data_IF_366345278187
#
_entry.id   IF_366345278187
#
_cell.length_a   1.000
_cell.length_b   1.000
_cell.length_c   1.000
_cell.angle_alpha   90.00
_cell.angle_beta   90.00
_cell.angle_gamma   90.00
#
_symmetry.space_group_name_H-M   'P 1'
#
loop_
_entity.id
_entity.type
_entity.pdbx_description
1 polymer ?
#
# COMPACT_ATOMS: atom_id res chain seq x y z
N UNK A 1 -11.38 -4.61 1.13
CA UNK A 1 -10.39 -3.41 1.40
C UNK A 1 -10.23 -3.06 0.29
N UNK A 2 -10.84 -2.38 -0.89
CA UNK A 2 -10.35 -2.22 -2.18
C UNK A 2 -9.30 -1.36 -2.62
N UNK A 3 -8.22 -2.15 -2.83
CA UNK A 3 -6.85 -2.10 -3.70
C UNK A 3 -7.97 -1.81 -4.97
N UNK A 4 -7.76 -1.14 -6.00
CA UNK A 4 -8.27 -1.19 -7.22
C UNK A 4 -8.52 -2.15 -8.06
N UNK A 5 -9.43 -3.06 -8.53
CA UNK A 5 -9.93 -4.25 -9.36
C UNK A 5 -8.49 -4.89 -9.82
N UNK A 6 -7.88 -4.17 -10.39
CA UNK A 6 -6.63 -4.90 -11.30
C UNK A 6 -5.56 -5.26 -10.95
N UNK A 7 -5.76 -4.71 -9.51
CA UNK A 7 -4.57 -5.29 -8.42
C UNK A 7 -4.27 -6.18 -8.00
N UNK A 8 -3.21 -7.11 -8.36
CA UNK A 8 -3.21 -8.60 -7.43
C UNK A 8 -1.69 -8.74 -6.41
N UNK A 9 -2.26 -9.02 -4.96
CA UNK A 9 -1.70 -9.10 -3.96
C UNK A 9 -0.50 -10.43 -4.44
N UNK A 10 0.91 -9.79 -4.60
CA UNK A 10 1.91 -11.39 -4.50
C UNK A 10 1.94 -12.03 -3.26
N UNK A 11 3.18 -10.87 -2.61
CA UNK A 11 3.42 -11.69 -1.42
C UNK A 11 3.74 -10.00 -0.12
N UNK A 12 3.53 -10.73 0.79
CA UNK A 12 3.71 -9.36 1.90
C UNK A 12 5.03 -9.07 2.39
N UNK A 13 5.89 -7.65 2.16
CA UNK A 13 6.93 -7.44 1.98
C UNK A 13 7.57 -7.16 3.43
N UNK A 14 6.54 -6.62 3.80
CA UNK A 14 6.68 -5.59 5.59
C UNK A 14 5.73 -5.37 6.07
N UNK A 15 6.01 -5.09 7.96
CA UNK A 15 4.91 -4.87 8.63
C UNK A 15 5.84 -3.78 9.58
N UNK A 16 5.07 -2.23 9.94
CA UNK A 16 5.69 -1.39 10.75
C UNK A 16 4.73 -1.12 11.60
N UNK A 17 4.63 0.20 12.20
CA UNK A 17 3.63 0.83 13.13
C UNK A 17 2.48 1.41 12.35
N UNK A 18 2.52 2.00 10.75
CA UNK A 18 2.50 3.24 10.18
C UNK A 18 1.26 1.77 8.87
N UNK A 19 1.58 0.71 8.82
CA UNK A 19 0.96 -0.35 8.02
C UNK A 19 1.35 -1.53 7.57
N UNK A 20 1.04 -2.25 6.45
CA UNK A 20 2.04 -3.56 5.86
C UNK A 20 2.01 -2.79 4.39
N UNK A 21 3.06 -3.17 3.85
CA UNK A 21 3.64 -3.60 2.68
C UNK A 21 3.51 -4.67 1.98
N UNK A 22 3.01 -4.47 1.13
CA UNK A 22 2.54 -6.05 -0.15
C UNK A 22 3.04 -6.04 -1.66
N UNK A 23 3.83 -6.36 -2.21
CA UNK A 23 4.39 -6.74 -3.77
C UNK A 23 3.13 -6.65 -4.27
N UNK A 24 3.01 -6.39 -5.50
CA UNK A 24 1.47 -6.49 -5.98
C UNK A 24 1.95 -6.43 -7.67
N UNK A 25 1.09 -7.05 -8.20
CA UNK A 25 0.94 -6.83 -10.18
C UNK A 25 -0.42 -6.09 -10.55
N UNK A 26 -0.16 -5.61 -11.39
CA UNK A 26 -0.72 -4.89 -12.00
C UNK A 26 -1.41 -5.13 -13.36
N UNK A 27 -2.62 -5.82 -13.27
CA UNK A 27 -3.39 -6.67 -14.75
C UNK A 27 -3.09 -5.36 -15.42
N UNK A 28 -3.11 -5.34 -16.71
CA UNK A 28 -3.00 -4.94 -17.91
C UNK A 28 -1.36 -4.18 -18.39
N UNK A 29 -0.84 -3.61 -17.07
CA UNK A 29 0.12 -3.43 -17.55
C UNK A 29 1.65 -4.38 -17.38
N UNK A 30 1.42 -5.23 -17.10
CA UNK A 30 2.46 -6.14 -16.33
C UNK A 30 3.27 -5.58 -15.35
N UNK A 31 3.14 -4.27 -14.34
CA UNK A 31 4.00 -4.01 -13.22
C UNK A 31 3.56 -4.35 -12.34
N UNK A 32 5.13 -4.43 -11.86
CA UNK A 32 5.30 -4.69 -10.44
C UNK A 32 6.09 -4.12 -9.56
N UNK A 33 5.04 -3.71 -8.28
CA UNK A 33 4.71 -2.55 -7.50
C UNK A 33 4.71 -2.59 -5.91
N UNK A 34 5.25 -1.97 -5.33
CA UNK A 34 4.82 -2.22 -3.55
C UNK A 34 3.88 -1.31 -3.31
N UNK A 35 2.68 -1.49 -2.56
CA UNK A 35 1.65 -0.91 -2.33
C UNK A 35 1.46 -0.61 -0.66
N UNK A 36 1.77 0.49 -0.28
CA UNK A 36 1.28 0.26 1.27
C UNK A 36 0.11 0.65 1.66
N UNK A 37 0.13 -0.54 2.55
CA UNK A 37 -1.84 -0.85 3.03
C UNK A 37 -1.46 0.20 4.25
N UNK A 38 -2.39 1.28 5.02
CA UNK A 38 -2.53 2.30 5.92
C UNK A 38 -3.00 1.82 7.10
N UNK A 39 -2.90 1.48 7.85
CA UNK A 39 -4.16 1.35 9.14
C UNK A 39 -5.26 2.53 9.58
N UNK A 40 -6.57 2.06 9.06
CA UNK A 40 -7.47 2.97 9.64
C UNK A 40 -7.61 3.18 11.04
N UNK A 41 -6.53 3.97 11.51
CA UNK A 41 -6.43 5.03 12.28
C UNK A 41 -6.05 6.27 12.37
N UNK A 42 -7.21 6.92 13.07
CA UNK A 42 -7.26 8.51 12.40
C UNK A 42 -5.97 9.51 12.28
N UNK A 43 -5.15 9.21 13.21
CA UNK A 43 -3.57 9.70 13.30
C UNK A 43 -2.55 8.87 12.28
N UNK A 44 -2.65 8.31 11.80
CA UNK A 44 -2.18 7.65 10.74
C UNK A 44 -2.56 8.21 9.51
N UNK A 45 -3.83 8.49 8.90
CA UNK A 45 -3.91 9.48 7.53
C UNK A 45 -3.24 10.61 7.64
N UNK A 46 -3.18 11.42 9.08
CA UNK A 46 -2.33 12.55 8.49
C UNK A 46 -0.76 12.58 8.25
N UNK A 47 -0.30 11.01 9.32
CA UNK A 47 1.22 10.95 8.78
C UNK A 47 1.65 10.72 7.22
N UNK A 48 0.43 10.22 6.89
CA UNK A 48 0.44 9.34 5.88
C UNK A 48 0.87 10.62 4.17
N UNK A 49 -0.46 11.62 4.76
CA UNK A 49 -0.01 12.40 3.89
C UNK A 49 1.24 13.30 3.96
N UNK A 50 2.26 13.24 5.07
CA UNK A 50 3.50 13.97 5.85
C UNK A 50 4.50 13.62 4.61
N UNK A 51 4.57 11.83 5.03
CA UNK A 51 5.36 11.34 3.78
C UNK A 51 5.93 11.42 2.50
N UNK A 52 4.05 11.81 2.15
CA UNK A 52 4.11 11.57 0.22
C UNK A 52 4.77 13.10 0.04
N UNK A 53 5.01 13.89 1.16
CA UNK A 53 5.18 15.09 0.87
C UNK A 53 6.66 15.66 0.81
N UNK A 54 7.40 15.00 1.16
CA UNK A 54 8.95 15.13 1.16
C UNK A 54 9.71 14.43 0.06
#
# INVERSE_FOLDING_TARGET
KELDINIYVLEFLGRGTFGQVAKCWKRGTNEIMAIKILKNHPSYARQGQIEVSS
#
